data_IF_030793393678
#
_entry.id   IF_030793393678
#
_cell.length_a   1.000
_cell.length_b   1.000
_cell.length_c   1.000
_cell.angle_alpha   90.00
_cell.angle_beta   90.00
_cell.angle_gamma   90.00
#
_symmetry.space_group_name_H-M   'P 1'
#
loop_
_entity.id
_entity.type
_entity.pdbx_description
1 polymer ?
#
# COMPACT_ATOMS: atom_id res chain seq x y z
N UNK A 1 8.26 17.49 15.90
CA UNK A 1 8.48 16.65 14.72
C UNK A 1 8.89 15.44 14.53
N UNK A 2 9.51 14.63 15.57
CA UNK A 2 8.86 13.17 15.63
C UNK A 2 7.90 12.65 15.66
N UNK A 3 6.31 13.25 16.22
CA UNK A 3 4.87 12.91 15.86
C UNK A 3 4.47 13.55 14.75
N UNK A 4 4.81 14.06 13.88
CA UNK A 4 5.13 14.33 12.42
C UNK A 4 4.90 13.54 11.86
N UNK A 5 6.15 13.19 11.93
CA UNK A 5 7.13 12.38 10.95
C UNK A 5 6.33 10.73 11.58
N UNK A 6 5.69 10.28 12.13
CA UNK A 6 4.95 9.52 12.54
C UNK A 6 3.36 9.34 12.17
N UNK A 7 3.14 10.35 12.42
CA UNK A 7 1.77 10.79 11.64
C UNK A 7 1.67 10.43 10.25
N UNK A 8 2.72 11.35 9.29
CA UNK A 8 2.64 11.07 7.86
C UNK A 8 2.89 9.80 7.63
N UNK A 9 4.22 8.86 8.77
CA UNK A 9 3.68 7.36 8.06
C UNK A 9 2.59 6.69 8.35
N UNK A 10 1.84 6.57 9.11
CA UNK A 10 0.43 6.16 9.45
C UNK A 10 -0.41 6.45 8.14
N UNK A 11 -0.36 7.96 7.43
CA UNK A 11 -1.01 8.40 6.72
C UNK A 11 -0.61 7.84 5.05
N UNK A 12 0.90 7.21 5.31
CA UNK A 12 1.23 6.64 3.94
C UNK A 12 0.77 5.45 4.03
N UNK A 13 0.95 4.48 5.11
CA UNK A 13 0.83 3.28 5.07
C UNK A 13 -0.87 2.55 4.69
N UNK A 14 -1.84 3.60 5.14
CA UNK A 14 -3.12 3.61 4.99
C UNK A 14 -3.60 3.73 3.65
N UNK A 15 -2.39 4.66 3.03
CA UNK A 15 -2.48 5.34 1.45
C UNK A 15 -2.23 4.06 0.59
N UNK A 16 -1.37 3.31 1.06
CA UNK A 16 -0.88 2.09 0.19
C UNK A 16 -1.81 0.86 0.26
N UNK A 17 -2.18 0.47 1.28
CA UNK A 17 -3.30 -0.01 1.75
C UNK A 17 -4.63 -0.13 0.85
N UNK A 18 -5.08 1.14 0.86
CA UNK A 18 -6.13 1.50 -0.12
C UNK A 18 -5.64 1.36 -1.36
N UNK A 19 -4.49 1.68 -2.13
CA UNK A 19 -3.94 1.24 -3.47
C UNK A 19 -4.43 0.09 -3.69
N UNK A 20 -3.33 -0.89 -2.54
CA UNK A 20 -3.67 -2.24 -3.01
C UNK A 20 -4.65 -2.56 -3.26
N UNK A 21 -5.84 -2.15 -2.45
CA UNK A 21 -6.99 -2.46 -2.53
C UNK A 21 -7.92 -2.34 -3.67
N UNK A 22 -7.95 -1.27 -3.86
CA UNK A 22 -8.20 -0.57 -5.25
C UNK A 22 -7.90 -1.34 -6.62
N UNK A 23 -6.35 -1.14 -6.42
CA UNK A 23 -5.97 -1.58 -7.71
C UNK A 23 -6.34 -3.52 -7.59
N UNK A 24 -6.01 -4.65 -6.58
CA UNK A 24 -6.75 -5.39 -6.69
C UNK A 24 -8.43 -5.73 -7.42
N UNK A 25 -9.22 -4.65 -6.54
CA UNK A 25 -10.64 -4.65 -7.19
C UNK A 25 -10.60 -4.61 -8.50
N UNK A 26 -9.84 -3.41 -9.33
CA UNK A 26 -9.92 -3.44 -10.63
C UNK A 26 -9.30 -4.50 -11.38
N UNK A 27 -8.28 -4.95 -10.78
CA UNK A 27 -7.56 -6.67 -11.91
C UNK A 27 -8.95 -7.82 -11.92
N UNK A 28 -9.74 -7.67 -11.16
CA UNK A 28 -10.53 -8.32 -10.88
C UNK A 28 -12.31 -8.04 -11.58
N UNK A 29 -12.23 -6.93 -12.25
CA UNK A 29 -13.53 -6.29 -12.67
C UNK A 29 -13.00 -5.66 -13.60
N UNK A 30 -12.12 -5.17 -14.34
CA UNK A 30 -11.75 -4.93 -15.85
C UNK A 30 -11.65 -6.55 -16.84
N UNK A 31 -12.24 -5.91 -17.70
CA UNK A 31 -12.66 -7.38 -18.44
C UNK A 31 -11.62 -7.15 -20.00
N UNK A 32 -10.22 -6.29 -19.89
CA UNK A 32 -9.20 -6.26 -20.69
C UNK A 32 -7.92 -6.60 -19.86
N UNK A 33 -7.73 -8.18 -20.29
CA UNK A 33 -6.42 -8.56 -19.62
C UNK A 33 -5.39 -8.03 -19.66
N UNK A 34 -4.96 -7.52 -20.19
CA UNK A 34 -4.28 -6.64 -20.51
C UNK A 34 -4.18 -5.37 -18.94
N UNK A 35 -4.88 -4.68 -18.74
CA UNK A 35 -5.41 -3.71 -17.98
C UNK A 35 -5.51 -4.55 -16.88
N UNK A 36 -6.22 -5.73 -16.71
CA UNK A 36 -6.39 -6.36 -15.58
C UNK A 36 -4.81 -6.92 -14.98
N UNK A 37 -3.87 -7.42 -15.89
CA UNK A 37 -2.79 -7.91 -15.65
C UNK A 37 -1.93 -6.58 -15.03
N UNK A 38 -1.92 -5.44 -15.46
CA UNK A 38 -1.14 -4.31 -15.21
C UNK A 38 -2.04 -4.09 -13.29
N UNK A 39 -2.99 -3.94 -13.28
CA UNK A 39 -3.87 -3.46 -11.80
C UNK A 39 -3.04 -4.57 -10.95
N UNK A 40 -3.58 -5.79 -11.03
CA UNK A 40 -2.69 -6.93 -10.71
C UNK A 40 -1.34 -7.04 -10.11
N UNK A 41 -0.59 -6.16 -11.27
CA UNK A 41 1.20 -5.98 -10.46
C UNK A 41 1.38 -4.55 -9.76
N UNK A 42 0.50 -3.55 -9.91
CA UNK A 42 0.26 -2.45 -9.63
C UNK A 42 -0.21 -2.83 -8.08
N UNK A 43 -1.21 -3.64 -7.41
CA UNK A 43 -1.72 -4.21 -6.06
C UNK A 43 -0.68 -4.90 -5.13
N UNK A 44 -0.05 -5.57 -5.91
CA UNK A 44 1.50 -6.61 -5.46
C UNK A 44 2.16 -5.64 -5.49
N UNK A 45 2.75 -4.40 -5.94
CA UNK A 45 3.39 -3.02 -6.06
C UNK A 45 2.96 -2.47 -4.59
N UNK A 46 2.13 -1.75 -4.26
CA UNK A 46 1.57 -1.26 -3.18
C UNK A 46 1.15 -2.20 -2.16
N UNK A 47 1.02 -3.50 -2.40
CA UNK A 47 1.07 -3.92 -0.89
C UNK A 47 2.86 -4.39 -0.17
N UNK A 48 3.64 -4.40 -1.19
CA UNK A 48 5.13 -4.41 -0.75
C UNK A 48 5.42 -3.09 0.07
N UNK A 49 4.80 -2.01 -0.66
CA UNK A 49 5.11 -0.92 -0.08
C UNK A 49 4.28 -0.66 1.85
N UNK A 50 3.04 -1.19 1.12
CA UNK A 50 2.36 -1.11 2.52
C UNK A 50 3.48 -2.17 4.00
N UNK A 51 3.30 -3.29 3.32
CA UNK A 51 4.65 -4.41 4.21
C UNK A 51 5.73 -3.35 4.72
N UNK A 52 6.21 -2.91 3.74
CA UNK A 52 7.89 -2.54 4.24
C UNK A 52 7.70 -1.08 5.46
N UNK A 53 6.52 0.32 5.05
CA UNK A 53 5.83 0.96 5.74
C UNK A 53 5.29 0.12 7.42
N UNK A 54 4.88 -0.68 7.57
CA UNK A 54 4.10 -1.14 8.17
C UNK A 54 5.23 -1.88 9.34
N UNK A 55 6.25 -2.41 8.82
CA UNK A 55 7.61 -2.88 9.23
C UNK A 55 8.12 -1.77 10.15
N UNK A 56 8.84 -0.34 9.54
CA UNK A 56 9.19 0.75 9.72
C UNK A 56 8.09 1.56 11.09
N UNK A 57 7.03 1.55 11.14
CA UNK A 57 5.80 1.99 12.00
C UNK A 57 6.38 0.68 12.67
N UNK A 58 6.11 -1.01 13.23
CA UNK A 58 6.57 -1.35 14.42
C UNK A 58 7.45 -1.19 15.12
N UNK A 59 8.76 -0.74 14.38
CA UNK A 59 10.22 -0.19 14.81
C UNK A 59 9.76 0.62 15.50
N UNK A 60 9.30 1.69 15.03
CA UNK A 60 9.04 3.22 16.49
C UNK A 60 8.60 2.69 17.28
N UNK A 61 7.62 1.80 17.85
CA UNK A 61 6.78 1.35 18.85
C UNK A 61 7.83 0.93 19.76
N UNK A 62 8.83 0.32 19.32
CA UNK A 62 9.95 -0.50 19.98
C UNK A 62 10.55 0.74 20.70
N UNK A 63 10.68 1.87 19.60
CA UNK A 63 11.83 2.75 20.61
C UNK A 63 11.11 3.98 21.49
#
# INVERSE_FOLDING_TARGET
MEDEVFSALLALLSAEELAAKRAHLAANTLTDGVLAEGMARLAASASDRHAALLSIAEGYDET
#
